data_IF_807554571113
#
_entry.id   IF_807554571113
#
_cell.length_a   1.000
_cell.length_b   1.000
_cell.length_c   1.000
_cell.angle_alpha   90.00
_cell.angle_beta   90.00
_cell.angle_gamma   90.00
#
_symmetry.space_group_name_H-M   'P 1'
#
loop_
_entity.id
_entity.type
_entity.pdbx_description
1 polymer ?
#
# COMPACT_ATOMS: atom_id res chain seq x y z
N UNK A 1 8.81 33.70 28.80
CA UNK A 1 8.99 33.82 27.17
C UNK A 1 8.91 32.50 26.13
N UNK A 2 7.58 32.66 25.24
CA UNK A 2 8.29 31.69 24.09
C UNK A 2 9.98 31.60 23.73
N UNK A 3 10.16 30.22 22.98
CA UNK A 3 9.71 29.35 22.57
C UNK A 3 10.25 28.54 21.26
N UNK A 4 11.35 27.53 21.29
CA UNK A 4 11.86 26.58 20.47
C UNK A 4 11.30 25.38 20.24
N UNK A 5 10.52 25.04 19.49
CA UNK A 5 10.27 23.43 19.23
C UNK A 5 9.71 23.29 17.63
N UNK A 6 10.14 23.20 17.18
CA UNK A 6 9.95 22.87 15.54
C UNK A 6 10.72 21.87 14.93
N UNK A 7 11.34 20.88 15.13
CA UNK A 7 11.17 19.73 14.65
C UNK A 7 10.88 18.69 15.38
N UNK A 8 9.83 18.03 14.92
CA UNK A 8 9.49 16.64 14.52
C UNK A 8 7.65 16.56 14.61
N UNK A 9 7.43 17.48 13.09
CA UNK A 9 6.17 16.87 13.05
C UNK A 9 5.56 16.35 11.31
N UNK A 10 6.57 16.56 11.01
CA UNK A 10 6.66 15.86 9.17
C UNK A 10 7.24 14.38 9.26
N UNK A 11 8.43 13.86 10.00
CA UNK A 11 9.10 12.78 9.66
C UNK A 11 7.85 11.43 10.37
N UNK A 12 6.89 11.82 11.15
CA UNK A 12 5.48 11.09 12.29
C UNK A 12 5.15 10.41 11.55
N UNK A 13 4.11 11.35 10.36
CA UNK A 13 3.21 11.27 9.57
C UNK A 13 3.39 9.64 8.24
N UNK A 14 5.02 10.21 8.49
CA UNK A 14 5.72 8.94 6.73
C UNK A 14 5.87 8.06 7.64
N UNK A 15 6.28 7.47 8.41
CA UNK A 15 6.48 5.95 9.18
C UNK A 15 4.79 5.44 9.38
N UNK A 16 4.14 6.83 9.87
CA UNK A 16 2.71 5.93 10.42
C UNK A 16 2.50 5.42 9.20
N UNK A 17 2.42 5.78 7.87
CA UNK A 17 1.67 5.64 6.94
C UNK A 17 2.08 4.36 6.02
N UNK A 18 3.86 4.08 6.62
CA UNK A 18 4.34 2.74 5.83
C UNK A 18 3.60 1.66 7.02
N UNK A 19 3.92 1.99 8.32
CA UNK A 19 3.25 0.87 9.18
C UNK A 19 1.79 0.64 9.09
N UNK A 20 1.04 1.34 8.59
CA UNK A 20 -0.48 1.36 8.21
C UNK A 20 -0.78 0.39 6.91
N UNK A 21 0.51 0.77 5.51
CA UNK A 21 0.22 -0.24 4.98
C UNK A 21 0.85 -1.51 4.68
N UNK A 22 1.83 -1.30 5.71
CA UNK A 22 1.99 -3.01 6.24
C UNK A 22 1.26 -4.04 6.77
N UNK A 23 0.87 -2.95 7.48
CA UNK A 23 -0.73 -4.11 8.65
C UNK A 23 -1.59 -4.39 7.61
N UNK A 24 -2.34 -3.76 6.41
CA UNK A 24 -2.71 -4.56 5.62
C UNK A 24 -2.35 -5.17 4.36
N UNK A 25 -1.04 -5.13 4.19
CA UNK A 25 -0.23 -5.95 3.74
C UNK A 25 -0.39 -7.19 4.01
N UNK A 26 -0.09 -7.50 5.15
CA UNK A 26 0.53 -8.59 6.15
C UNK A 26 -1.32 -9.28 6.44
N UNK A 27 -1.92 -8.27 6.59
CA UNK A 27 -3.51 -9.23 6.83
C UNK A 27 -3.60 -9.72 5.50
N UNK A 28 -3.61 -8.87 4.44
CA UNK A 28 -4.26 -9.93 3.22
C UNK A 28 -3.21 -11.03 2.72
N UNK A 29 -2.05 -10.89 3.00
CA UNK A 29 -1.10 -12.40 2.63
C UNK A 29 -1.65 -13.18 3.10
N UNK A 30 -1.75 -13.08 4.53
CA UNK A 30 -2.47 -14.20 5.16
C UNK A 30 -3.76 -14.59 5.09
N UNK A 31 -4.80 -13.97 4.08
CA UNK A 31 -5.78 -14.46 4.27
C UNK A 31 -6.44 -15.42 3.70
N UNK A 32 -6.97 -16.13 4.11
CA UNK A 32 -7.51 -17.39 3.05
C UNK A 32 -7.46 -17.46 1.51
N UNK A 33 -7.86 -15.96 1.03
CA UNK A 33 -7.68 -16.13 -0.47
C UNK A 33 -6.25 -16.08 -1.12
N UNK A 34 -5.47 -14.87 -0.34
CA UNK A 34 -4.11 -14.90 -0.90
C UNK A 34 -2.97 -15.83 -0.66
N UNK A 35 -3.20 -16.44 0.44
CA UNK A 35 -2.44 -17.45 1.24
C UNK A 35 -1.65 -18.58 0.61
N UNK A 36 -2.81 -19.43 -0.04
CA UNK A 36 -2.31 -20.09 -1.08
C UNK A 36 -1.79 -20.05 -2.52
N UNK A 37 -1.74 -19.04 -2.75
CA UNK A 37 -1.08 -18.63 -3.94
C UNK A 37 0.32 -17.97 -3.98
N UNK A 38 0.64 -18.22 -5.96
CA UNK A 38 2.71 -17.89 -5.31
C UNK A 38 2.54 -17.11 -6.23
N UNK A 39 4.25 -16.67 -6.33
CA UNK A 39 4.95 -15.47 -6.86
C UNK A 39 3.99 -14.66 -7.48
N UNK A 40 3.60 -14.54 -8.79
CA UNK A 40 2.76 -12.86 -9.23
C UNK A 40 1.17 -12.92 -8.80
N UNK A 41 0.95 -14.30 -8.72
CA UNK A 41 -0.86 -14.22 -8.55
C UNK A 41 -0.76 -14.10 -7.10
N UNK A 42 0.17 -14.34 -6.09
CA UNK A 42 0.14 -14.10 -4.92
C UNK A 42 0.08 -12.15 -4.90
N UNK A 43 0.97 -11.64 -5.31
CA UNK A 43 1.10 -10.16 -5.52
C UNK A 43 0.12 -9.60 -5.75
N UNK A 44 -0.72 -9.78 -7.16
CA UNK A 44 -1.64 -9.18 -7.32
C UNK A 44 -2.78 -9.22 -6.51
N UNK A 45 -3.29 -10.66 -5.84
CA UNK A 45 -4.30 -10.91 -4.86
C UNK A 45 -3.71 -10.28 -4.18
N UNK A 46 -2.70 -10.02 -3.36
CA UNK A 46 -2.55 -9.47 -2.17
C UNK A 46 -2.84 -7.79 -2.51
N UNK A 47 -2.14 -6.79 -3.84
CA UNK A 47 -2.45 -5.48 -4.21
C UNK A 47 -3.90 -5.29 -4.28
N UNK A 48 -4.83 -6.38 -4.80
CA UNK A 48 -6.13 -6.30 -4.74
C UNK A 48 -7.04 -6.21 -3.54
N UNK A 49 -6.49 -7.15 -2.53
CA UNK A 49 -7.03 -7.33 -0.96
C UNK A 49 -6.97 -5.88 -0.41
N UNK A 50 -5.54 -5.10 -0.52
CA UNK A 50 -5.45 -4.18 0.14
C UNK A 50 -6.11 -2.93 -0.40
N UNK A 51 -6.19 -2.35 -1.70
CA UNK A 51 -7.55 -1.53 -2.22
C UNK A 51 -7.60 -1.91 -3.81
N UNK A 52 -8.84 -2.64 -4.00
CA UNK A 52 -9.42 -2.85 -4.93
C UNK A 52 -9.22 -2.05 -6.12
N UNK A 53 -9.45 -0.74 -5.73
CA UNK A 53 -9.99 0.41 -6.44
C UNK A 53 -8.10 0.92 -6.76
N UNK A 54 -7.22 0.92 -6.03
CA UNK A 54 -6.05 1.83 -5.90
C UNK A 54 -5.45 0.44 -7.02
N UNK A 55 -5.67 -0.73 -6.79
CA UNK A 55 -5.29 -1.84 -7.98
C UNK A 55 -5.29 -1.78 -9.44
N UNK A 56 -7.08 -1.37 -9.55
CA UNK A 56 -7.48 -0.83 -11.07
C UNK A 56 -6.49 0.41 -11.32
N UNK A 57 -6.58 1.08 -10.50
CA UNK A 57 -5.98 1.95 -11.04
C UNK A 57 -4.51 2.31 -11.77
N UNK A 58 -3.99 1.37 -10.67
CA UNK A 58 -2.43 1.45 -11.46
C UNK A 58 -2.22 0.07 -12.17
N UNK A 59 -2.77 -0.91 -11.95
CA UNK A 59 -2.66 -2.27 -12.92
C UNK A 59 -3.51 -2.72 -13.49
N UNK A 60 -4.41 -1.98 -13.44
CA UNK A 60 -5.41 -2.61 -14.85
C UNK A 60 -5.00 -2.85 -16.24
N UNK A 61 -4.76 -1.60 -16.53
CA UNK A 61 -4.17 -1.38 -17.80
C UNK A 61 -2.67 -1.87 -18.40
N UNK A 62 -1.73 -2.23 -17.40
CA UNK A 62 -1.05 -3.00 -17.75
C UNK A 62 -0.41 -3.73 -16.19
N UNK A 63 -1.10 -5.08 -16.43
CA UNK A 63 -0.30 -5.93 -15.34
C UNK A 63 1.14 -6.03 -14.92
N UNK A 64 1.16 -7.08 -14.13
CA UNK A 64 2.99 -7.14 -13.51
C UNK A 64 2.87 -8.65 -14.47
N UNK A 65 4.32 -8.56 -14.95
CA UNK A 65 4.36 -9.74 -15.96
C UNK A 65 5.64 -10.76 -14.89
N UNK A 66 5.90 -11.88 -15.42
CA UNK A 66 6.80 -12.37 -14.72
C UNK A 66 8.43 -12.38 -14.39
N UNK A 67 8.94 -11.69 -13.81
CA UNK A 67 10.21 -11.10 -13.43
C UNK A 67 10.83 -9.93 -13.55
N UNK A 68 9.21 -9.39 -13.81
CA UNK A 68 9.39 -7.49 -13.58
C UNK A 68 9.63 -7.12 -12.18
N UNK A 69 10.32 -6.03 -12.00
CA UNK A 69 10.41 -5.23 -10.90
C UNK A 69 9.50 -4.22 -10.71
N UNK A 70 8.30 -4.18 -9.90
CA UNK A 70 7.62 -3.19 -9.69
C UNK A 70 7.53 -2.22 -8.87
N UNK A 71 7.89 -0.97 -10.50
CA UNK A 71 8.15 0.27 -9.85
C UNK A 71 7.05 1.31 -9.09
N UNK A 72 5.86 0.51 -9.32
CA UNK A 72 4.57 1.34 -9.05
C UNK A 72 4.38 1.39 -7.56
N UNK A 73 4.85 0.54 -6.84
CA UNK A 73 4.76 0.23 -5.25
C UNK A 73 4.56 1.33 -4.71
N UNK A 74 5.29 2.02 -4.71
CA UNK A 74 5.51 3.91 -4.14
C UNK A 74 3.89 4.43 -4.71
N UNK A 75 3.42 4.94 -5.97
CA UNK A 75 2.36 4.82 -6.11
C UNK A 75 1.30 4.59 -5.54
N UNK A 76 1.32 2.77 -5.50
CA UNK A 76 -0.22 2.17 -5.07
C UNK A 76 -0.21 2.83 -3.53
N UNK A 77 1.16 2.43 -2.73
CA UNK A 77 1.02 3.21 -1.33
C UNK A 77 0.49 4.50 -0.87
N UNK A 78 0.59 5.39 -1.97
CA UNK A 78 0.01 6.87 -2.11
C UNK A 78 -1.11 6.51 -2.41
N UNK A 79 -1.67 5.80 -3.07
CA UNK A 79 -2.72 5.88 -3.83
C UNK A 79 -4.11 5.54 -2.36
N UNK A 80 -3.28 4.39 -1.39
CA UNK A 80 -4.01 3.60 -0.27
C UNK A 80 -3.87 4.02 0.82
N UNK A 81 -3.18 5.43 1.16
CA UNK A 81 -2.67 6.04 2.21
C UNK A 81 -4.35 7.61 1.84
N UNK A 82 -4.36 8.03 0.87
CA UNK A 82 -5.27 9.24 0.38
C UNK A 82 -6.63 8.64 0.43
N UNK A 83 -7.11 7.02 0.00
CA UNK A 83 -8.32 6.45 -0.28
C UNK A 83 -8.72 6.20 1.74
N UNK A 84 -7.85 6.01 2.28
CA UNK A 84 -8.04 5.78 3.84
C UNK A 84 -8.53 7.03 4.35
N UNK A 85 -8.06 8.23 4.20
CA UNK A 85 -8.16 9.32 5.28
C UNK A 85 -8.94 10.11 4.63
N UNK A 86 -10.34 9.47 2.95
CA UNK A 86 -10.81 10.09 2.87
C UNK A 86 -12.39 9.54 3.23
N UNK A 87 -12.96 10.38 4.39
CA UNK A 87 -14.42 9.83 4.76
C UNK A 87 -15.47 9.29 3.89
N UNK A 88 -15.98 8.44 3.74
CA UNK A 88 -16.60 8.12 2.97
C UNK A 88 -18.16 8.58 2.95
#
# INVERSE_FOLDING_TARGET
>A
MRAESAVCTSQSSQQTNELMFHEYESACEQSPQCVHLKALNRVRCVRECVSPSCYMDIYQKDPLEEGEVDVRLNSFKGCFIQRLGRPR
#
